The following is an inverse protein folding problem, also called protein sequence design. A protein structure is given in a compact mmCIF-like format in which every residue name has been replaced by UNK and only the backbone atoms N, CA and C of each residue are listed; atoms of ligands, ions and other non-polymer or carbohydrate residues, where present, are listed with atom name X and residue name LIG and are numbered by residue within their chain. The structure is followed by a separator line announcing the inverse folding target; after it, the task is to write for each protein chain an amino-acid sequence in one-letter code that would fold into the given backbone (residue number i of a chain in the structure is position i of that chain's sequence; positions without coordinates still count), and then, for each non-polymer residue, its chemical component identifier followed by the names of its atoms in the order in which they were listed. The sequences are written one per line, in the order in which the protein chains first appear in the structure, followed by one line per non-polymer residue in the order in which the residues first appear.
data_IF_383809470351
#
_entry.id   IF_383809470351
#
_cell.length_a   1.000
_cell.length_b   1.000
_cell.length_c   1.000
_cell.angle_alpha   90.00
_cell.angle_beta   90.00
_cell.angle_gamma   90.00
#
_symmetry.space_group_name_H-M   'P 1'
#
loop_
_entity.id
_entity.type
_entity.pdbx_description
1 polymer ?
#
# COMPACT_ATOMS: atom_id res chain seq x y z
N UNK A 1 6.00 7.65 -13.78
CA UNK A 1 6.77 7.97 -14.52
C UNK A 1 8.45 8.54 -14.15
N UNK A 2 8.55 8.83 -12.66
CA UNK A 2 9.74 9.52 -12.00
C UNK A 2 10.35 8.78 -12.34
N UNK A 3 10.33 7.22 -11.52
CA UNK A 3 11.73 6.33 -11.01
C UNK A 3 12.16 5.81 -12.70
N UNK A 4 11.96 6.04 -13.93
CA UNK A 4 12.21 5.66 -15.29
C UNK A 4 13.89 6.58 -15.46
N UNK A 5 13.41 7.75 -15.45
CA UNK A 5 14.00 9.20 -15.86
C UNK A 5 15.20 8.87 -14.65
N UNK A 6 14.75 8.55 -13.41
CA UNK A 6 16.11 8.36 -12.30
C UNK A 6 16.74 7.19 -12.63
N UNK A 7 16.55 6.31 -13.00
CA UNK A 7 17.23 4.87 -12.98
C UNK A 7 18.06 5.49 -14.16
N UNK A 8 17.65 6.06 -15.65
CA UNK A 8 18.29 6.36 -16.89
C UNK A 8 19.30 7.33 -16.78
N UNK A 9 19.59 8.43 -15.29
CA UNK A 9 20.52 9.20 -14.84
C UNK A 9 21.52 8.36 -14.26
N UNK A 10 20.96 7.41 -13.18
CA UNK A 10 21.95 6.52 -12.21
C UNK A 10 22.61 6.04 -13.44
N UNK A 11 22.55 5.49 -14.70
CA UNK A 11 22.94 4.71 -15.85
C UNK A 11 24.24 5.52 -16.63
N UNK A 12 23.28 6.52 -16.95
CA UNK A 12 24.53 7.41 -16.90
C UNK A 12 26.00 8.02 -16.36
N UNK A 13 25.22 7.95 -14.95
CA UNK A 13 27.02 8.42 -13.71
C UNK A 13 27.28 7.22 -14.32
N UNK A 14 27.21 5.93 -14.58
CA UNK A 14 27.79 4.63 -14.64
C UNK A 14 28.82 5.09 -15.68
N UNK A 15 28.19 5.06 -17.11
CA UNK A 15 28.96 5.35 -18.17
C UNK A 15 29.80 6.69 -18.23
N UNK A 16 29.32 7.55 -17.45
CA UNK A 16 30.38 8.98 -16.97
C UNK A 16 31.12 8.65 -15.98
N UNK A 17 31.40 7.13 -15.31
CA UNK A 17 32.66 6.84 -14.79
C UNK A 17 32.48 7.55 -13.54
N UNK A 18 31.27 8.36 -12.86
CA UNK A 18 31.20 8.85 -11.93
C UNK A 18 30.76 8.04 -10.02
N UNK A 19 30.41 6.87 -11.04
CA UNK A 19 29.84 6.01 -10.23
C UNK A 19 30.52 4.71 -10.52
N UNK A 20 30.91 3.54 -9.91
CA UNK A 20 31.09 2.22 -10.00
C UNK A 20 30.01 1.65 -10.12
N UNK A 21 29.75 0.37 -10.56
CA UNK A 21 28.90 -0.60 -11.15
C UNK A 21 27.73 -1.05 -10.24
N UNK A 22 28.94 -1.20 -9.01
CA UNK A 22 28.08 -1.87 -7.27
C UNK A 22 27.36 -0.34 -6.76
N UNK A 23 27.90 0.63 -6.88
CA UNK A 23 27.12 2.00 -6.09
C UNK A 23 25.61 2.25 -7.16
N UNK A 24 26.01 2.11 -8.07
CA UNK A 24 24.61 1.91 -9.48
C UNK A 24 24.10 1.28 -8.97
N UNK A 25 24.11 -0.42 -8.98
CA UNK A 25 23.75 -1.08 -8.77
C UNK A 25 22.63 -0.65 -7.24
N UNK A 26 23.16 -0.33 -6.22
CA UNK A 26 22.67 0.25 -4.69
C UNK A 26 21.97 1.02 -4.92
N UNK A 27 22.63 2.33 -5.71
CA UNK A 27 21.31 3.47 -6.05
C UNK A 27 20.13 3.03 -6.58
N UNK A 28 20.24 1.93 -7.73
CA UNK A 28 19.15 1.88 -8.07
C UNK A 28 18.00 0.85 -6.80
N UNK A 29 18.31 -0.55 -6.31
CA UNK A 29 17.84 -1.02 -5.40
C UNK A 29 17.39 0.02 -4.57
N UNK A 30 18.07 1.48 -4.11
CA UNK A 30 17.34 1.82 -3.15
C UNK A 30 15.86 2.78 -3.49
N UNK A 31 16.28 3.20 -4.79
CA UNK A 31 15.20 3.41 -5.72
C UNK A 31 13.49 2.69 -6.03
N UNK A 32 14.09 1.24 -5.70
CA UNK A 32 13.15 0.23 -6.18
C UNK A 32 12.66 0.17 -4.32
N UNK A 33 13.14 0.05 -3.34
CA UNK A 33 12.95 0.23 -2.05
C UNK A 33 12.19 1.55 -1.40
N UNK A 34 12.43 2.78 -2.13
CA UNK A 34 11.39 3.31 -1.91
C UNK A 34 9.94 3.25 -2.35
N UNK A 35 9.87 3.01 -3.97
CA UNK A 35 8.76 2.68 -3.95
C UNK A 35 7.92 1.49 -3.34
N UNK A 36 8.83 1.27 -2.71
CA UNK A 36 8.51 -0.67 -1.46
C UNK A 36 8.14 0.00 -0.19
N UNK A 37 8.96 1.19 0.47
CA UNK A 37 8.40 2.24 1.40
C UNK A 37 7.13 2.82 1.17
N UNK A 38 6.38 3.20 -0.04
CA UNK A 38 5.57 3.06 -0.15
C UNK A 38 4.37 2.02 0.26
N UNK A 39 4.90 0.94 -0.07
CA UNK A 39 3.75 -0.02 0.03
C UNK A 39 4.17 -0.81 1.59
N UNK A 40 4.33 -0.01 2.45
CA UNK A 40 5.01 -0.09 4.09
C UNK A 40 4.26 -1.41 4.36
N UNK A 41 5.10 -2.27 4.91
CA UNK A 41 5.49 -3.38 5.42
C UNK A 41 4.86 -3.30 6.82
N UNK A 42 3.72 -4.09 7.39
CA UNK A 42 3.06 -3.81 8.68
C UNK A 42 4.12 -3.84 9.63
N UNK A 43 4.25 -2.75 10.26
CA UNK A 43 5.35 -2.24 11.83
C UNK A 43 4.19 -3.23 12.80
N UNK A 44 4.98 -3.58 13.70
CA UNK A 44 4.17 -4.33 14.83
C UNK A 44 4.73 -2.97 16.28
N UNK A 45 3.89 -1.81 16.15
CA UNK A 45 3.82 -0.43 16.69
C UNK A 45 3.64 -0.75 18.22
N UNK A 46 3.59 -0.45 19.19
CA UNK A 46 3.67 -0.44 20.47
C UNK A 46 2.33 0.56 20.80
N UNK A 47 1.84 1.35 19.60
CA UNK A 47 0.60 1.89 20.15
C UNK A 47 -0.55 1.69 19.81
N UNK A 48 -1.84 1.61 20.43
CA UNK A 48 -2.83 1.27 19.60
C UNK A 48 -3.13 2.12 18.30
N UNK A 49 -3.53 1.21 17.75
CA UNK A 49 -3.75 2.27 16.00
C UNK A 49 -5.10 2.96 16.68
N UNK A 50 -5.26 4.19 15.77
CA UNK A 50 -5.86 5.05 16.02
C UNK A 50 -6.92 5.56 14.39
N UNK A 51 -6.55 5.11 13.39
CA UNK A 51 -7.02 5.77 12.11
C UNK A 51 -6.66 3.69 11.13
N UNK A 52 -7.96 4.26 10.70
CA UNK A 52 -8.50 2.63 9.71
C UNK A 52 -8.63 3.39 8.56
N UNK A 53 -7.51 3.24 7.69
CA UNK A 53 -7.33 4.56 6.22
C UNK A 53 -7.61 3.70 4.79
N UNK A 54 -8.21 3.86 4.02
CA UNK A 54 -8.80 3.03 3.03
C UNK A 54 -8.34 4.38 1.49
N UNK A 55 -7.54 3.41 0.87
CA UNK A 55 -7.17 4.16 -0.67
C UNK A 55 -7.73 3.06 -1.60
N UNK A 56 -7.97 3.98 -2.96
CA UNK A 56 -8.33 3.08 -3.68
C UNK A 56 -7.77 3.96 -4.97
N UNK A 57 -6.64 3.44 -5.64
CA UNK A 57 -6.17 4.56 -6.66
C UNK A 57 -6.09 3.79 -7.71
N UNK A 58 -6.75 4.64 -9.28
CA UNK A 58 -6.95 3.84 -10.33
C UNK A 58 -5.32 3.70 -11.29
N UNK A 59 -4.79 2.96 -11.82
CA UNK A 59 -3.95 2.19 -11.99
C UNK A 59 -3.28 2.77 -13.50
N UNK A 60 -4.32 3.35 -14.05
CA UNK A 60 -4.64 3.82 -15.60
C UNK A 60 -4.03 5.28 -15.47
N UNK A 61 -5.01 5.99 -14.74
CA UNK A 61 -4.25 7.16 -14.51
C UNK A 61 -3.62 7.47 -12.91
N UNK A 62 -3.07 6.86 -12.79
CA UNK A 62 -2.42 7.15 -11.44
C UNK A 62 -3.16 7.81 -9.87
N UNK A 63 -4.69 7.74 -10.64
CA UNK A 63 -5.52 9.18 -9.86
C UNK A 63 -5.93 8.24 -8.61
N UNK A 64 -5.98 9.12 -7.19
CA UNK A 64 -6.64 8.62 -6.11
C UNK A 64 -7.97 8.82 -6.18
N UNK A 65 -8.86 7.41 -6.06
CA UNK A 65 -10.45 7.67 -7.01
C UNK A 65 -11.04 7.87 -5.45
N UNK A 66 -10.44 7.19 -4.21
CA UNK A 66 -10.86 7.28 -3.05
C UNK A 66 -10.03 6.97 -1.87
N UNK A 67 -10.19 7.97 -0.86
CA UNK A 67 -9.50 8.16 -0.05
C UNK A 67 -9.96 8.80 1.35
N UNK A 68 -10.26 7.58 1.98
CA UNK A 68 -11.26 7.64 3.52
C UNK A 68 -9.88 7.60 4.94
N UNK A 69 -10.45 8.18 5.95
CA UNK A 69 -9.89 8.17 7.24
C UNK A 69 -10.94 7.65 8.09
N UNK A 70 -10.79 6.51 9.09
CA UNK A 70 -11.82 5.92 9.79
C UNK A 70 -11.06 6.00 11.28
N UNK A 71 -11.89 6.30 12.33
CA UNK A 71 -11.01 6.39 13.62
C UNK A 71 -11.68 4.81 13.95
N UNK A 72 -10.90 4.01 14.55
CA UNK A 72 -10.51 2.77 14.79
C UNK A 72 -11.61 2.43 15.44
N UNK A 73 -12.55 2.85 16.53
CA UNK A 73 -13.29 3.02 17.28
C UNK A 73 -14.35 2.78 16.68
N UNK A 74 -15.12 2.95 14.97
CA UNK A 74 -15.39 3.09 14.27
C UNK A 74 -15.75 2.25 13.11
N UNK A 75 -14.49 1.83 13.24
CA UNK A 75 -14.52 0.43 11.65
C UNK A 75 -15.47 -0.91 12.18
N UNK A 76 -15.62 -1.34 13.54
CA UNK A 76 -16.90 -2.28 13.77
C UNK A 76 -18.48 -1.91 13.31
N UNK A 77 -18.54 -0.44 13.42
CA UNK A 77 -19.75 -0.15 12.75
C UNK A 77 -19.86 -0.33 11.56
N UNK A 78 -18.60 0.79 11.01
CA UNK A 78 -18.77 0.97 9.39
C UNK A 78 -18.33 -0.44 8.38
N UNK A 79 -18.22 -1.79 9.25
CA UNK A 79 -17.90 -2.85 9.13
C UNK A 79 -19.76 -3.65 8.54
N UNK A 80 -20.41 -3.38 9.93
CA UNK A 80 -21.44 -4.03 9.41
C UNK A 80 -22.47 -2.88 9.16
N UNK A 81 -22.57 -2.29 8.35
CA UNK A 81 -23.09 -1.25 7.43
C UNK A 81 -22.64 -1.88 6.08
N UNK A 82 -21.37 -1.77 6.13
CA UNK A 82 -20.90 -2.01 4.54
C UNK A 82 -21.35 -3.48 4.38
N UNK A 83 -21.40 -4.59 4.76
CA UNK A 83 -21.49 -6.04 4.96
C UNK A 83 -22.62 -6.31 4.03
N UNK A 84 -23.61 -4.87 4.19
CA UNK A 84 -25.26 -5.30 3.69
C UNK A 84 -24.95 -4.64 2.05
N UNK A 85 -23.70 -4.47 2.01
CA UNK A 85 -23.22 -3.76 0.37
C UNK A 85 -22.46 -4.69 0.03
N UNK A 86 -22.15 -5.53 0.34
CA UNK A 86 -21.36 -6.80 0.04
C UNK A 86 -21.75 -7.72 -1.00
N UNK A 87 -21.61 -7.89 -2.06
CA UNK A 87 -22.12 -9.07 -2.69
C UNK A 87 -21.65 -10.50 -2.19
N UNK A 88 -22.73 -11.23 -2.39
CA UNK A 88 -22.26 -12.50 -1.73
C UNK A 88 -21.07 -13.34 -2.46
N UNK A 89 -20.34 -12.45 -3.25
CA UNK A 89 -19.29 -13.20 -3.74
C UNK A 89 -17.49 -13.20 -2.97
N UNK A 90 -18.27 -12.23 -1.83
CA UNK A 90 -17.09 -11.76 -1.21
C UNK A 90 -16.76 -13.43 0.09
N UNK A 91 -15.50 -13.69 -0.49
CA UNK A 91 -15.29 -14.85 1.13
C UNK A 91 -15.26 -14.10 2.47
N UNK A 92 -15.73 -14.82 3.07
CA UNK A 92 -15.90 -14.46 4.60
C UNK A 92 -14.59 -14.44 5.22
N UNK A 93 -13.38 -15.20 5.00
CA UNK A 93 -12.23 -15.92 5.06
C UNK A 93 -11.28 -14.49 4.99
N UNK A 94 -11.59 -13.67 3.63
CA UNK A 94 -10.30 -12.19 3.60
C UNK A 94 -11.28 -11.23 4.74
N UNK A 95 -12.59 -11.30 4.89
CA UNK A 95 -12.85 -10.33 6.00
C UNK A 95 -12.40 -11.07 7.51
N UNK A 96 -12.21 -12.27 7.57
CA UNK A 96 -11.64 -12.37 9.05
C UNK A 96 -10.27 -12.02 8.75
N UNK A 97 -9.41 -12.39 8.13
CA UNK A 97 -8.43 -11.32 7.82
C UNK A 97 -7.50 -10.44 8.53
N UNK A 98 -8.35 -9.47 7.42
CA UNK A 98 -8.30 -8.12 8.04
C UNK A 98 -8.87 -7.63 9.15
N UNK A 99 -9.87 -8.54 9.68
CA UNK A 99 -10.63 -8.26 11.30
C UNK A 99 -9.29 -8.26 12.27
N UNK A 100 -8.43 -9.42 11.92
CA UNK A 100 -7.61 -10.06 12.92
C UNK A 100 -6.46 -9.17 12.80
N UNK A 101 -5.99 -9.21 11.81
CA UNK A 101 -4.61 -7.70 11.85
C UNK A 101 -4.99 -6.45 12.52
N UNK A 102 -6.38 -5.83 12.24
CA UNK A 102 -7.18 -4.69 13.14
C UNK A 102 -6.69 -5.42 14.62
N UNK A 103 -7.29 -6.37 15.13
CA UNK A 103 -7.43 -6.82 16.47
C UNK A 103 -5.71 -7.00 16.96
N UNK A 104 -5.11 -7.62 16.03
CA UNK A 104 -3.69 -7.63 16.43
C UNK A 104 -2.82 -6.95 17.13
N UNK A 105 -3.40 -5.44 16.95
CA UNK A 105 -2.60 -4.13 16.89
C UNK A 105 -1.69 -4.11 15.82
N UNK A 106 -1.90 -4.49 14.72
CA UNK A 106 -0.91 -4.61 13.39
C UNK A 106 -0.68 -3.18 13.10
N UNK A 107 0.18 -2.22 13.06
CA UNK A 107 -0.08 -1.27 12.18
C UNK A 107 1.02 -1.14 10.97
N UNK A 108 0.86 -0.49 9.73
CA UNK A 108 1.11 -0.19 8.15
C UNK A 108 0.06 -0.94 7.38
N UNK A 109 0.24 -1.47 6.24
CA UNK A 109 -0.33 -1.89 5.09
C UNK A 109 -0.79 -3.49 5.75
N UNK A 110 -2.19 -3.06 5.65
CA UNK A 110 -3.24 -4.57 6.22
C UNK A 110 -3.61 -5.50 4.54
N UNK A 111 -3.95 -4.62 3.88
CA UNK A 111 -4.19 -5.26 2.65
C UNK A 111 -3.85 -4.53 1.45
N UNK A 112 -3.82 -5.24 0.08
CA UNK A 112 -3.29 -4.39 -0.83
C UNK A 112 -3.74 -5.72 -2.02
N UNK A 113 -4.66 -4.97 -2.80
CA UNK A 113 -5.69 -5.83 -3.85
C UNK A 113 -5.73 -4.90 -4.89
N UNK A 114 -5.03 -5.61 -5.98
CA UNK A 114 -5.53 -5.17 -7.06
C UNK A 114 -6.39 -5.65 -8.20
N UNK A 115 -7.37 -4.71 -8.84
CA UNK A 115 -8.31 -5.54 -9.81
C UNK A 115 -7.80 -4.84 -10.90
N UNK A 116 -7.21 -6.31 -11.66
CA UNK A 116 -6.63 -6.15 -13.05
C UNK A 116 -7.67 -5.86 -14.37
N UNK A 117 -8.82 -6.01 -14.27
CA UNK A 117 -10.28 -6.29 -15.38
C UNK A 117 -10.50 -4.83 -15.18
N UNK A 118 -10.61 -4.06 -13.61
CA UNK A 118 -11.27 -2.66 -13.65
C UNK A 118 -10.04 -1.79 -13.45
N UNK A 119 -8.75 -2.02 -13.50
CA UNK A 119 -7.70 -1.43 -13.31
C UNK A 119 -7.68 -0.62 -12.02
N UNK A 120 -7.92 -1.26 -10.60
CA UNK A 120 -8.23 -0.51 -9.63
C UNK A 120 -7.24 -0.83 -8.77
N UNK A 121 -6.44 -0.50 -7.86
CA UNK A 121 -5.88 -0.75 -6.73
C UNK A 121 -6.28 -0.42 -5.19
N UNK A 122 -6.85 -1.13 -4.80
CA UNK A 122 -7.43 -0.86 -3.02
C UNK A 122 -6.42 -1.35 -2.26
N UNK A 123 -5.43 -0.17 -1.30
CA UNK A 123 -5.01 -0.36 -0.38
C UNK A 123 -5.62 -0.09 0.84
N UNK A 124 -5.09 -0.53 2.21
CA UNK A 124 -6.13 -0.61 3.63
C UNK A 124 -4.45 -0.43 4.28
N UNK A 125 -4.21 1.03 5.33
CA UNK A 125 -3.44 0.59 6.16
C UNK A 125 -4.57 1.02 7.56
N UNK A 126 -3.46 0.69 8.79
CA UNK A 126 -3.73 0.45 10.38
C UNK A 126 -2.63 1.78 10.85
N UNK A 127 -2.98 2.61 11.50
CA UNK A 127 -2.21 3.74 11.99
C UNK A 127 -2.41 3.66 13.65
#
# INVERSE_FOLDING_TARGET
MASTEERMQILKMIEEGKISASEGAELIRALDRNKQSERAEPLHGTSPARWFRVRVTDMTSGRNKVNVNIPMGLVNVGMKMGARFIPDTVDNAEYQDVMEAIRSGRQGKVFDYTNEEDGERVEIFVE
#
